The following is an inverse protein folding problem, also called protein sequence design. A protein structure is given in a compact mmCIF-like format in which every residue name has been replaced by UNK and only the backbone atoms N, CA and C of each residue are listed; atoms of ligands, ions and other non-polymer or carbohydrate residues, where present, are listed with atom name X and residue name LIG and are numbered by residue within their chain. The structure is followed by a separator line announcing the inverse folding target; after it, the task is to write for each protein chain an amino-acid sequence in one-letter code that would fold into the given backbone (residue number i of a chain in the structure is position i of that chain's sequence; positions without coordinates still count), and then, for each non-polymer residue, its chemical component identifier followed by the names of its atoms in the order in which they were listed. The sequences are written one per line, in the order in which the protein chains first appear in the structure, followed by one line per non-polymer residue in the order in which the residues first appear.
data_IF_537344382631
#
_entry.id   IF_537344382631
#
_cell.length_a   1.000
_cell.length_b   1.000
_cell.length_c   1.000
_cell.angle_alpha   90.00
_cell.angle_beta   90.00
_cell.angle_gamma   90.00
#
_symmetry.space_group_name_H-M   'P 1'
#
loop_
_entity.id
_entity.type
_entity.pdbx_description
1 polymer ?
#
# COMPACT_ATOMS: atom_id res chain seq x y z
N UNK A 1 8.33 3.10 -1.39
CA UNK A 1 8.42 1.92 -1.60
C UNK A 1 6.72 1.66 -2.01
N UNK A 2 5.69 1.10 -3.26
CA UNK A 2 4.86 0.71 -3.06
C UNK A 2 4.81 -0.60 -3.12
N UNK A 3 3.52 -1.12 -2.76
CA UNK A 3 3.22 -2.53 -2.65
C UNK A 3 1.62 -3.09 -2.59
N UNK A 4 1.46 -3.15 -4.00
CA UNK A 4 -0.05 -3.23 -4.42
C UNK A 4 -0.31 -4.52 -3.84
N UNK A 5 -1.52 -5.06 -3.36
CA UNK A 5 -1.92 -6.04 -3.18
C UNK A 5 -3.55 -6.27 -3.48
N UNK A 6 -3.87 -7.62 -3.82
CA UNK A 6 -5.13 -7.72 -4.23
C UNK A 6 -5.58 -9.29 -3.97
N UNK A 7 -6.82 -10.19 -3.31
CA UNK A 7 -7.17 -11.27 -3.78
C UNK A 7 -8.14 -12.19 -5.09
N UNK A 8 -7.27 -13.16 -5.68
CA UNK A 8 -8.36 -13.91 -6.38
C UNK A 8 -9.73 -15.01 -5.65
N UNK A 9 -10.64 -14.61 -6.34
CA UNK A 9 -11.16 -16.00 -5.44
C UNK A 9 -11.24 -16.86 -6.71
N UNK A 10 -11.29 -18.16 -6.67
CA UNK A 10 -11.79 -18.82 -7.59
C UNK A 10 -12.46 -20.32 -6.91
N UNK A 11 -13.70 -20.59 -7.39
CA UNK A 11 -14.76 -20.97 -6.12
C UNK A 11 -14.47 -20.79 -5.21
N UNK A 12 -13.97 -21.47 -4.24
CA UNK A 12 -14.65 -21.60 -2.95
C UNK A 12 -13.10 -20.76 -2.10
N UNK A 13 -11.74 -20.63 -3.21
CA UNK A 13 -10.36 -20.34 -2.59
C UNK A 13 -10.41 -18.85 -2.81
N UNK A 14 -9.82 -18.13 -1.48
CA UNK A 14 -9.61 -16.75 -1.70
C UNK A 14 -7.52 -17.03 -1.65
N UNK A 15 -7.36 -16.34 -2.81
CA UNK A 15 -5.42 -16.57 -2.63
C UNK A 15 -5.22 -14.98 -2.80
N UNK A 16 -4.60 -14.40 -1.65
CA UNK A 16 -4.17 -13.61 -1.60
C UNK A 16 -2.58 -12.99 -2.72
N UNK A 17 -2.65 -12.15 -3.63
CA UNK A 17 -1.18 -11.72 -4.19
C UNK A 17 -1.00 -10.68 -4.14
N UNK A 18 0.34 -10.08 -4.38
CA UNK A 18 1.45 -8.80 -3.98
C UNK A 18 2.47 -8.54 -5.33
N UNK A 19 2.66 -7.07 -4.97
CA UNK A 19 3.57 -6.60 -6.19
C UNK A 19 4.11 -5.48 -5.60
N UNK A 20 5.60 -5.66 -5.61
CA UNK A 20 6.36 -4.54 -5.75
C UNK A 20 7.15 -3.42 -6.53
N UNK A 21 7.07 -2.50 -5.82
CA UNK A 21 7.27 -1.27 -6.91
C UNK A 21 8.61 -0.42 -6.01
N UNK A 22 9.49 -0.14 -6.74
CA UNK A 22 10.55 0.99 -6.09
C UNK A 22 9.81 2.23 -5.62
N UNK A 23 10.38 3.15 -4.75
CA UNK A 23 9.90 4.40 -4.59
C UNK A 23 9.76 5.19 -5.96
N UNK A 24 10.25 5.22 -6.81
CA UNK A 24 10.92 5.93 -8.42
C UNK A 24 9.64 5.51 -9.00
N UNK A 25 8.41 4.44 -8.29
CA UNK A 25 7.61 3.57 -9.83
C UNK A 25 6.24 4.09 -9.46
N UNK A 26 5.77 5.10 -8.68
CA UNK A 26 4.39 5.49 -8.55
C UNK A 26 3.42 5.64 -9.43
N UNK A 27 4.12 6.04 -10.77
CA UNK A 27 3.16 5.96 -11.81
C UNK A 27 2.43 4.45 -11.87
N UNK A 28 3.57 3.35 -12.21
CA UNK A 28 3.77 2.09 -12.78
C UNK A 28 2.48 1.75 -11.31
N UNK A 29 3.18 1.48 -10.25
CA UNK A 29 2.04 1.09 -9.12
C UNK A 29 0.74 1.13 -9.14
N UNK A 30 0.21 2.96 -9.85
CA UNK A 30 -0.98 3.24 -10.10
C UNK A 30 -1.79 2.92 -11.13
N UNK A 31 -0.75 2.06 -12.21
CA UNK A 31 -1.46 1.94 -13.54
C UNK A 31 -1.66 0.25 -13.41
N UNK A 32 -0.85 -0.22 -11.99
CA UNK A 32 -1.26 -1.85 -11.94
C UNK A 32 -2.64 -1.49 -11.25
N UNK A 33 -2.82 -0.61 -10.47
CA UNK A 33 -4.23 -0.80 -9.61
C UNK A 33 -5.38 -0.52 -10.31
N UNK A 34 -5.06 0.51 -11.54
CA UNK A 34 -6.23 0.89 -12.30
C UNK A 34 -6.62 -0.58 -13.10
N UNK A 35 -5.24 -1.45 -13.73
CA UNK A 35 -5.65 -2.42 -14.81
C UNK A 35 -6.05 -3.42 -13.42
N UNK A 36 -5.41 -3.48 -12.45
CA UNK A 36 -6.73 -4.37 -11.20
C UNK A 36 -8.38 -4.60 -11.39
N UNK A 37 -8.41 -2.95 -11.60
CA UNK A 37 -9.44 -2.30 -11.18
C UNK A 37 -10.46 -2.43 -12.06
N UNK A 38 -9.84 -2.34 -13.62
CA UNK A 38 -10.71 -2.69 -14.64
C UNK A 38 -11.08 -4.04 -14.99
N UNK A 39 -9.92 -5.16 -14.47
CA UNK A 39 -10.46 -6.67 -14.99
C UNK A 39 -11.51 -6.87 -13.50
N UNK A 40 -11.48 -6.17 -12.52
CA UNK A 40 -12.72 -6.67 -11.49
C UNK A 40 -14.14 -5.97 -12.16
N UNK A 41 -14.34 -4.71 -12.74
CA UNK A 41 -14.97 -4.23 -13.52
C UNK A 41 -15.63 -5.06 -14.64
N UNK A 42 -14.72 -5.62 -15.41
CA UNK A 42 -15.03 -6.51 -16.42
C UNK A 42 -15.33 -7.99 -16.66
N UNK A 43 -15.52 -8.25 -14.94
CA UNK A 43 -16.21 -10.02 -13.95
C UNK A 43 -15.43 -10.36 -13.61
N UNK A 44 -13.63 -9.75 -13.77
CA UNK A 44 -12.79 -10.95 -13.04
C UNK A 44 -13.14 -10.87 -11.28
N UNK A 45 -12.66 -12.07 -10.75
CA UNK A 45 -13.03 -12.37 -9.27
C UNK A 45 -12.08 -11.56 -8.79
N UNK A 46 -11.62 -10.60 -8.59
CA UNK A 46 -10.66 -9.70 -7.63
C UNK A 46 -11.67 -8.93 -6.79
N UNK A 47 -10.72 -8.88 -5.43
CA UNK A 47 -11.19 -8.64 -4.60
C UNK A 47 -10.34 -8.01 -3.85
N UNK A 48 -10.47 -6.61 -2.98
CA UNK A 48 -9.43 -6.15 -1.69
C UNK A 48 -8.24 -5.28 -2.92
N UNK A 49 -8.67 -5.03 -3.66
CA UNK A 49 -7.47 -3.96 -4.28
C UNK A 49 -7.06 -2.94 -3.18
N UNK A 50 -5.69 -2.73 -3.06
CA UNK A 50 -5.60 -1.77 -2.29
C UNK A 50 -3.40 -1.51 -2.18
N UNK A 51 -2.70 -0.81 -2.27
CA UNK A 51 -1.98 -0.16 -1.88
C UNK A 51 -1.53 0.75 -0.89
N UNK A 52 -0.33 -0.06 -0.13
CA UNK A 52 0.60 0.65 1.04
C UNK A 52 1.82 1.70 0.12
N UNK A 53 2.29 2.82 0.64
CA UNK A 53 3.18 3.75 0.08
C UNK A 53 3.81 3.67 1.21
N UNK A 54 4.16 2.72 2.33
CA UNK A 54 4.95 2.29 3.02
C UNK A 54 5.62 0.84 3.24
N UNK A 55 6.20 0.83 3.54
CA UNK A 55 7.37 -0.58 3.60
C UNK A 55 6.89 -0.76 5.12
N UNK A 56 5.72 -1.61 5.38
CA UNK A 56 5.52 -1.88 6.76
C UNK A 56 6.65 -2.44 7.67
N UNK A 57 8.18 -3.28 6.71
CA UNK A 57 8.67 -2.83 7.88
C UNK A 57 10.22 -2.11 7.76
N UNK A 58 9.94 -1.14 7.37
CA UNK A 58 10.52 -0.19 6.88
C UNK A 58 9.70 1.50 7.40
N UNK A 59 8.68 1.25 8.02
CA UNK A 59 8.25 2.54 9.42
C UNK A 59 9.49 3.46 9.55
N UNK A 60 9.67 4.58 9.48
CA UNK A 60 10.65 5.17 9.96
C UNK A 60 10.67 4.74 11.57
N UNK A 61 11.89 5.37 12.28
CA UNK A 61 11.75 5.07 13.82
C UNK A 61 10.26 5.94 14.45
N UNK A 62 9.75 4.58 14.98
CA UNK A 62 8.37 5.06 15.83
C UNK A 62 8.69 6.42 16.45
N UNK A 63 7.59 7.43 16.16
CA UNK A 63 7.81 9.10 17.05
C UNK A 63 8.77 8.72 17.68
N UNK A 64 9.53 9.76 18.18
CA UNK A 64 10.75 9.88 19.09
C UNK A 64 9.79 9.36 20.37
N UNK A 65 9.89 8.61 21.08
CA UNK A 65 9.32 8.04 22.33
C UNK A 65 10.11 9.06 23.44
N UNK A 66 11.78 9.29 23.49
CA UNK A 66 12.33 9.47 24.56
C UNK A 66 12.65 11.37 23.33
N UNK A 67 11.85 12.77 23.98
CA UNK A 67 12.27 13.61 23.40
C UNK A 67 13.50 14.33 24.50
N UNK A 68 14.06 15.20 24.76
CA UNK A 68 15.37 16.28 24.78
C UNK A 68 14.37 17.37 25.07
N UNK A 69 14.72 18.11 25.93
CA UNK A 69 13.57 19.93 26.41
C UNK A 69 13.61 20.70 25.40
N UNK A 70 14.81 20.27 24.39
CA UNK A 70 14.22 21.60 23.04
C UNK A 70 14.28 20.84 22.10
N UNK A 71 13.37 19.69 21.85
CA UNK A 71 12.78 18.86 21.23
C UNK A 71 10.83 19.96 20.56
N UNK A 72 11.40 20.36 19.12
CA UNK A 72 10.29 21.59 18.70
C UNK A 72 8.85 20.21 18.28
N UNK A 73 7.98 19.96 19.29
CA UNK A 73 6.94 19.15 18.47
C UNK A 73 6.23 19.87 17.30
N UNK A 74 6.10 19.49 16.06
CA UNK A 74 5.39 19.89 15.15
C UNK A 74 4.38 19.00 14.75
N UNK A 75 2.98 19.13 15.84
CA UNK A 75 1.73 18.36 15.42
C UNK A 75 0.96 19.37 14.36
N UNK A 76 1.56 18.05 13.14
CA UNK A 76 0.93 18.84 11.87
C UNK A 76 -0.84 18.96 12.54
N UNK A 77 -1.06 20.23 12.36
CA UNK A 77 -2.35 20.72 12.21
C UNK A 77 -2.64 21.94 11.08
N UNK A 78 -3.20 20.81 10.31
CA UNK A 78 -4.02 22.00 9.53
C UNK A 78 -5.00 21.03 9.01
#
# INVERSE_FOLDING_TARGET
MYMVYWTMIEGDTCTPHEKLFETTDMVAAMQCMEALRKRQRDGEPLRFITMSSEHPDLVGHPGVDVTGPGYDWKKRRR
#
